data_IF_763566844630
#
_entry.id   IF_763566844630
#
_cell.length_a   1.000
_cell.length_b   1.000
_cell.length_c   1.000
_cell.angle_alpha   90.00
_cell.angle_beta   90.00
_cell.angle_gamma   90.00
#
_symmetry.space_group_name_H-M   'P 1'
#
loop_
_entity.id
_entity.type
_entity.pdbx_description
1 polymer ?
#
# COMPACT_ATOMS: atom_id res chain seq x y z
N UNK A 1 29.79 25.00 -21.25
CA UNK A 1 28.32 25.59 -20.83
C UNK A 1 27.41 23.84 -20.87
N UNK A 2 27.69 23.44 -22.10
CA UNK A 2 26.58 22.60 -22.74
C UNK A 2 26.58 21.02 -21.79
N UNK A 3 27.89 20.73 -20.91
CA UNK A 3 27.79 19.32 -20.05
C UNK A 3 27.22 19.71 -18.71
N UNK A 4 27.00 21.09 -18.49
CA UNK A 4 26.49 21.27 -17.29
C UNK A 4 24.88 21.17 -17.68
N UNK A 5 24.15 21.94 -18.43
CA UNK A 5 22.84 21.80 -18.84
C UNK A 5 22.25 19.94 -19.01
N UNK A 6 23.48 19.02 -19.51
CA UNK A 6 22.90 17.78 -19.44
C UNK A 6 23.10 17.39 -18.25
N UNK A 7 23.95 17.41 -17.54
CA UNK A 7 23.86 16.83 -15.54
C UNK A 7 22.26 17.45 -15.01
N UNK A 8 21.97 18.56 -15.84
CA UNK A 8 20.99 19.23 -14.98
C UNK A 8 19.12 18.39 -15.57
N UNK A 9 19.93 18.38 -16.26
CA UNK A 9 18.40 17.54 -17.26
C UNK A 9 18.04 16.52 -16.71
N UNK A 10 19.43 15.35 -16.85
CA UNK A 10 19.40 14.39 -16.29
C UNK A 10 18.90 13.78 -14.76
N UNK A 11 19.28 14.92 -13.66
CA UNK A 11 18.96 14.77 -12.35
C UNK A 11 17.40 15.19 -12.11
N UNK A 12 17.26 15.92 -13.16
CA UNK A 12 15.25 16.31 -13.31
C UNK A 12 14.87 15.05 -13.60
N UNK A 13 15.41 14.24 -14.58
CA UNK A 13 14.17 12.96 -15.01
C UNK A 13 14.57 12.13 -13.87
N UNK A 14 15.81 11.90 -13.40
CA UNK A 14 15.84 10.51 -12.47
C UNK A 14 14.89 11.27 -10.89
N UNK A 15 14.67 12.82 -10.63
CA UNK A 15 13.89 12.51 -9.53
C UNK A 15 12.45 12.65 -10.28
N UNK A 16 12.62 12.79 -11.26
CA UNK A 16 10.81 12.88 -11.99
C UNK A 16 10.36 11.29 -11.56
N UNK A 17 11.16 10.09 -12.03
CA UNK A 17 11.17 8.36 -12.11
C UNK A 17 10.88 8.65 -10.55
N UNK A 18 11.68 8.56 -9.53
CA UNK A 18 11.94 8.94 -8.20
C UNK A 18 10.39 8.73 -7.71
N UNK A 19 9.59 9.68 -8.30
CA UNK A 19 8.67 10.69 -7.58
C UNK A 19 7.39 9.51 -8.28
N UNK A 20 7.32 8.71 -9.42
CA UNK A 20 6.70 8.28 -9.93
C UNK A 20 6.58 6.93 -9.43
N UNK A 21 7.67 6.52 -9.30
CA UNK A 21 7.56 4.82 -8.39
C UNK A 21 7.53 5.10 -6.88
N UNK A 22 7.54 6.12 -6.06
CA UNK A 22 6.95 5.91 -4.66
C UNK A 22 5.59 6.62 -4.64
N UNK A 23 5.18 6.98 -5.62
CA UNK A 23 3.49 7.36 -6.04
C UNK A 23 3.21 5.59 -6.74
N UNK A 24 3.73 5.31 -7.12
CA UNK A 24 3.11 3.91 -7.04
C UNK A 24 3.48 2.94 -5.83
N UNK A 25 4.68 2.81 -5.13
CA UNK A 25 4.83 1.91 -4.03
C UNK A 25 3.37 2.56 -3.34
N UNK A 26 3.09 3.67 -2.92
CA UNK A 26 2.25 4.38 -1.80
C UNK A 26 1.08 4.30 -2.37
N UNK A 27 0.64 4.12 -3.91
CA UNK A 27 -1.01 3.19 -3.79
C UNK A 27 -0.85 2.15 -3.79
N UNK A 28 0.39 1.26 -4.19
CA UNK A 28 0.09 -0.05 -3.45
C UNK A 28 0.20 -0.67 -2.19
N UNK A 29 0.44 0.16 -1.31
CA UNK A 29 0.94 -0.17 -0.24
C UNK A 29 -0.54 0.25 0.61
N UNK A 30 -1.25 1.76 -0.01
CA UNK A 30 -2.50 2.03 0.23
C UNK A 30 -3.46 0.76 0.23
N UNK A 31 -3.38 0.32 -0.77
CA UNK A 31 -4.58 -0.69 -1.05
C UNK A 31 -4.66 -2.24 0.11
N UNK A 32 -3.12 -2.20 0.28
CA UNK A 32 -2.87 -3.31 1.04
C UNK A 32 -3.35 -3.14 2.11
N UNK A 33 -2.91 -1.85 2.93
CA UNK A 33 -3.40 -1.30 4.42
C UNK A 33 -5.06 -0.46 4.28
N UNK A 34 -5.26 -0.16 3.48
CA UNK A 34 -6.25 0.67 3.65
C UNK A 34 -7.74 -0.74 3.53
N UNK A 35 -7.56 -1.78 2.66
CA UNK A 35 -8.50 -3.24 2.79
C UNK A 35 -8.42 -3.64 4.02
N UNK A 36 -7.24 -4.03 4.22
CA UNK A 36 -7.05 -4.30 5.90
C UNK A 36 -7.67 -3.80 7.08
N UNK A 37 -7.97 -2.30 6.92
CA UNK A 37 -8.60 -1.47 7.80
C UNK A 37 -9.78 -1.52 7.54
N UNK A 38 -10.44 -1.65 6.29
CA UNK A 38 -11.76 -1.55 6.28
C UNK A 38 -12.39 -3.12 6.74
N UNK A 39 -11.34 -4.17 6.71
CA UNK A 39 -11.86 -5.42 7.42
C UNK A 39 -11.51 -5.13 9.03
N UNK A 40 -11.05 -4.21 9.46
CA UNK A 40 -10.72 -4.23 10.88
C UNK A 40 -12.21 -3.70 11.72
N UNK A 41 -12.47 -2.46 10.65
CA UNK A 41 -13.57 -1.57 11.01
C UNK A 41 -14.70 -2.52 10.69
N UNK A 42 -15.18 -3.20 9.44
CA UNK A 42 -15.62 -4.19 9.63
C UNK A 42 -16.01 -4.94 10.47
N UNK A 43 -15.34 -5.95 10.79
CA UNK A 43 -15.37 -7.22 11.54
C UNK A 43 -15.39 -6.68 13.26
N UNK A 44 -14.95 -5.11 13.88
CA UNK A 44 -15.10 -4.57 14.95
C UNK A 44 -16.80 -4.18 14.79
N UNK A 45 -17.12 -3.83 14.00
CA UNK A 45 -18.66 -3.27 13.63
C UNK A 45 -19.56 -4.67 13.41
N UNK A 46 -19.10 -5.86 13.19
CA UNK A 46 -19.99 -7.03 12.96
C UNK A 46 -19.63 -7.39 14.63
N UNK A 47 -18.80 -7.13 15.43
CA UNK A 47 -18.62 -7.74 16.81
C UNK A 47 -19.53 -6.78 17.68
N UNK A 48 -19.62 -5.61 17.15
CA UNK A 48 -20.37 -4.54 18.57
C UNK A 48 -21.92 -4.72 18.13
N UNK A 49 -22.18 -5.52 17.04
CA UNK A 49 -23.52 -5.60 16.40
C UNK A 49 -24.49 -7.23 17.70
N UNK A 50 -23.49 -7.77 18.29
CA UNK A 50 -23.80 -8.12 19.43
C UNK A 50 -24.06 -7.58 20.93
N UNK A 51 -23.83 -6.41 20.99
CA UNK A 51 -23.69 -5.89 22.53
C UNK A 51 -25.09 -4.73 21.79
N UNK A 52 -26.10 -5.30 22.63
CA UNK A 52 -27.44 -4.99 22.50
C UNK A 52 -28.08 -4.11 23.32
N UNK A 53 -27.45 -4.06 24.32
CA UNK A 53 -27.80 -2.80 25.23
C UNK A 53 -26.67 -1.92 25.31
N UNK A 54 -25.86 -1.67 24.44
CA UNK A 54 -24.70 -0.73 23.70
C UNK A 54 -23.72 -0.38 25.08
N UNK A 55 -23.62 -1.34 26.08
CA UNK A 55 -22.78 -0.57 27.68
C UNK A 55 -21.10 -0.69 27.33
N UNK A 56 -20.75 -1.50 26.04
CA UNK A 56 -20.19 -1.21 25.48
C UNK A 56 -19.21 -3.00 26.01
N UNK A 57 -20.02 -3.96 26.88
CA UNK A 57 -19.79 -5.15 27.42
C UNK A 57 -20.74 -6.12 26.97
N UNK A 58 -20.26 -7.49 27.49
CA UNK A 58 -20.93 -8.45 26.33
C UNK A 58 -21.66 -9.00 27.94
N UNK A 59 -22.66 -9.41 27.94
CA UNK A 59 -23.48 -9.91 29.07
C UNK A 59 -24.48 -11.00 28.52
N UNK A 60 -24.49 -12.10 29.36
CA UNK A 60 -26.16 -12.49 29.57
C UNK A 60 -26.57 -13.13 27.96
N UNK A 61 -27.62 -12.81 27.53
CA UNK A 61 -27.67 -13.69 26.43
C UNK A 61 -26.94 -12.60 24.74
N UNK A 62 -26.12 -11.71 25.23
CA UNK A 62 -25.29 -11.43 23.91
C UNK A 62 -23.96 -11.87 23.92
N UNK A 63 -23.80 -13.52 25.02
CA UNK A 63 -22.70 -13.95 24.90
C UNK A 63 -23.19 -15.33 24.57
N UNK A 64 -23.20 -15.65 22.84
CA UNK A 64 -23.17 -16.96 22.23
C UNK A 64 -22.36 -16.97 21.36
N UNK A 65 -22.24 -18.02 20.52
CA UNK A 65 -21.42 -18.83 20.01
C UNK A 65 -21.07 -17.69 18.47
N UNK A 66 -22.13 -17.18 18.08
CA UNK A 66 -21.58 -16.29 16.73
C UNK A 66 -21.17 -15.23 17.21
N UNK A 67 -21.16 -14.85 18.37
CA UNK A 67 -20.54 -13.64 19.09
C UNK A 67 -18.83 -14.13 19.49
N UNK A 68 -19.09 -15.30 20.23
CA UNK A 68 -17.50 -15.74 19.96
C UNK A 68 -16.88 -16.01 19.14
N UNK A 69 -17.28 -16.50 17.87
CA UNK A 69 -16.78 -17.00 16.42
C UNK A 69 -16.30 -15.39 16.12
N UNK A 70 -17.11 -14.80 16.34
CA UNK A 70 -17.31 -12.91 15.63
C UNK A 70 -15.74 -12.04 16.44
N UNK A 71 -15.79 -12.78 18.00
CA UNK A 71 -14.70 -12.23 18.49
C UNK A 71 -13.00 -12.91 18.22
N UNK A 72 -13.20 -14.28 18.02
CA UNK A 72 -12.26 -14.85 17.35
C UNK A 72 -11.38 -14.44 16.24
N UNK A 73 -12.25 -14.03 15.29
CA UNK A 73 -11.96 -13.74 13.83
C UNK A 73 -11.60 -12.24 14.07
N UNK A 74 -11.95 -11.22 14.83
CA UNK A 74 -11.36 -9.85 15.36
C UNK A 74 -9.85 -10.47 16.20
N UNK A 75 -9.60 -11.09 16.72
CA UNK A 75 -8.45 -11.15 17.97
C UNK A 75 -7.35 -11.56 16.94
N UNK A 76 -8.02 -12.92 16.03
CA UNK A 76 -6.75 -13.84 15.97
C UNK A 76 -6.58 -14.00 13.92
N UNK A 77 -6.39 -12.44 13.60
CA UNK A 77 -6.66 -12.06 12.51
C UNK A 77 -4.81 -11.42 12.20
N UNK A 78 -3.95 -12.22 12.10
CA UNK A 78 -2.55 -11.92 12.09
C UNK A 78 -2.31 -11.12 10.37
N UNK A 79 -3.05 -11.57 9.47
CA UNK A 79 -2.27 -10.93 8.61
C UNK A 79 -3.18 -9.11 7.97
N UNK A 80 -4.21 -9.10 8.96
CA UNK A 80 -4.69 -7.49 9.23
C UNK A 80 -3.60 -6.80 10.21
N UNK A 81 -3.07 -7.71 11.70
CA UNK A 81 -2.18 -6.76 11.97
C UNK A 81 -0.78 -7.02 11.30
N UNK A 82 -0.80 -7.40 10.54
CA UNK A 82 0.92 -7.40 10.10
C UNK A 82 0.59 -6.64 8.43
N UNK A 83 -0.41 -6.20 8.24
CA UNK A 83 -0.73 -5.93 6.65
C UNK A 83 0.25 -4.37 6.58
N UNK A 84 0.44 -3.76 7.30
CA UNK A 84 1.89 -2.58 7.38
C UNK A 84 2.81 -3.44 6.63
N UNK A 85 3.54 -4.40 7.37
CA UNK A 85 4.73 -5.03 6.71
C UNK A 85 4.30 -5.62 5.52
N UNK A 86 3.55 -6.29 5.74
CA UNK A 86 3.27 -6.89 4.08
C UNK A 86 3.04 -6.21 3.13
N UNK A 87 2.30 -5.10 3.61
CA UNK A 87 1.97 -3.59 2.62
C UNK A 87 3.40 -3.53 2.16
N UNK A 88 4.60 -3.38 2.98
CA UNK A 88 5.76 -2.62 2.43
C UNK A 88 6.43 -4.09 1.23
N UNK A 89 6.36 -5.10 1.74
CA UNK A 89 6.73 -6.39 1.38
C UNK A 89 6.13 -6.12 -0.25
N UNK A 90 4.70 -6.11 -0.45
CA UNK A 90 4.21 -6.62 -1.65
C UNK A 90 4.38 -5.17 -2.36
N UNK A 91 4.37 -4.12 -1.78
CA UNK A 91 4.64 -2.30 -2.70
C UNK A 91 6.33 -2.32 -3.08
N UNK A 92 7.36 -2.88 -2.33
CA UNK A 92 8.77 -2.62 -2.87
C UNK A 92 8.95 -3.13 -4.09
N UNK A 93 8.39 -4.52 -4.70
CA UNK A 93 8.46 -4.79 -6.28
C UNK A 93 7.83 -3.50 -6.79
N UNK A 94 6.83 -3.40 -7.00
CA UNK A 94 5.93 -2.17 -7.81
C UNK A 94 6.55 -1.00 -8.11
N UNK A 95 7.52 -0.72 -6.90
CA UNK A 95 8.40 0.88 -7.12
C UNK A 95 10.14 0.62 -7.85
N UNK A 96 10.57 -1.09 -7.60
CA UNK A 96 11.62 -1.39 -8.00
C UNK A 96 11.16 -1.69 -9.66
N UNK A 97 10.05 -2.27 -9.86
CA UNK A 97 9.87 -2.57 -11.12
C UNK A 97 9.56 -1.23 -12.11
N UNK A 98 8.97 -0.17 -11.77
CA UNK A 98 8.63 1.15 -12.10
C UNK A 98 9.62 1.78 -12.36
N UNK A 99 10.45 1.62 -11.43
CA UNK A 99 11.71 2.74 -11.77
C UNK A 99 12.49 2.37 -12.63
N UNK A 100 12.90 0.56 -12.34
CA UNK A 100 14.11 0.45 -13.64
C UNK A 100 13.57 -0.03 -14.82
N UNK A 101 11.99 -0.19 -15.00
CA UNK A 101 11.49 0.04 -16.52
C UNK A 101 11.55 1.68 -17.07
N UNK A 102 11.38 2.54 -16.23
CA UNK A 102 11.65 4.09 -15.79
C UNK A 102 13.06 4.50 -16.75
N UNK A 103 13.86 3.81 -16.20
CA UNK A 103 15.52 4.26 -16.88
C UNK A 103 15.80 3.69 -17.65
N UNK A 104 14.73 2.15 -18.17
CA UNK A 104 15.78 1.72 -19.74
C UNK A 104 14.96 2.44 -20.87
N UNK A 105 13.35 2.55 -20.60
CA UNK A 105 12.87 3.79 -20.91
C UNK A 105 13.66 5.13 -21.37
N UNK A 106 13.98 6.11 -20.67
CA UNK A 106 15.00 6.98 -20.74
C UNK A 106 15.92 7.20 -21.32
N UNK A 107 16.54 5.89 -21.25
CA UNK A 107 17.86 5.31 -22.11
C UNK A 107 17.69 5.47 -23.30
N UNK A 108 16.79 4.39 -23.98
CA UNK A 108 15.99 4.70 -25.34
C UNK A 108 15.54 5.55 -25.95
N UNK A 109 14.73 6.62 -25.00
CA UNK A 109 14.42 7.47 -25.55
C UNK A 109 15.68 8.81 -26.01
N UNK A 110 16.57 8.98 -25.47
CA UNK A 110 17.97 9.67 -25.60
C UNK A 110 18.61 9.00 -27.02
N UNK A 111 18.52 7.58 -26.64
CA UNK A 111 19.97 6.95 -27.91
C UNK A 111 19.11 7.24 -29.17
N UNK A 112 17.80 7.21 -29.05
CA UNK A 112 17.00 7.57 -30.44
C UNK A 112 16.72 9.06 -31.04
N UNK A 113 16.97 10.33 -30.18
CA UNK A 113 17.13 11.37 -29.74
C UNK A 113 18.22 11.90 -30.81
N UNK A 114 19.72 11.05 -30.14
CA UNK A 114 20.93 11.30 -30.64
C UNK A 114 21.37 10.94 -31.86
N UNK A 115 20.48 10.26 -32.51
CA UNK A 115 20.77 9.58 -33.84
C UNK A 115 19.93 9.75 -35.06
N UNK A 116 19.36 11.34 -34.68
CA UNK A 116 18.54 11.75 -35.55
C UNK A 116 18.79 13.33 -35.57
N UNK A 117 20.12 13.55 -34.62
CA UNK A 117 20.60 15.07 -35.06
C UNK A 117 21.46 14.68 -35.66
#
# INVERSE_FOLDING_TARGET
MILAKRKKIFRKNKRRLLWISLTVFLLAYLSVVGSALYDDIYAQWNLNSYDLNKDGFFSGNEINEKQSQAMAKLTNDIGRNLSFITGIIFGLPFMILTYIGGLILTKRKKNYTQQRL
#
